data_IF_096617776910
#
_entry.id   IF_096617776910
#
_cell.length_a   1.000
_cell.length_b   1.000
_cell.length_c   1.000
_cell.angle_alpha   90.00
_cell.angle_beta   90.00
_cell.angle_gamma   90.00
#
_symmetry.space_group_name_H-M   'P 1'
#
loop_
_entity.id
_entity.type
_entity.pdbx_description
1 polymer ?
#
# COMPACT_ATOMS: atom_id res chain seq x y z
N UNK A 1 10.74 9.20 40.17
CA UNK A 1 11.88 8.70 39.77
C UNK A 1 11.19 7.88 38.76
N UNK A 2 10.86 8.38 37.33
CA UNK A 2 10.28 7.56 36.92
C UNK A 2 11.70 6.50 36.06
N UNK A 3 11.31 4.88 36.51
CA UNK A 3 11.97 4.13 36.43
C UNK A 3 13.09 3.88 34.50
N UNK A 4 14.07 4.06 33.97
CA UNK A 4 14.76 3.85 32.64
C UNK A 4 14.00 3.00 31.74
N UNK A 5 13.74 1.96 32.70
CA UNK A 5 12.72 0.72 31.35
C UNK A 5 11.18 1.12 31.51
N UNK A 6 10.69 1.90 31.65
CA UNK A 6 9.40 2.37 31.99
C UNK A 6 9.66 3.49 30.92
N UNK A 7 10.36 4.51 30.88
CA UNK A 7 10.36 5.45 29.61
C UNK A 7 10.59 4.12 28.33
N UNK A 8 11.67 3.78 28.18
CA UNK A 8 12.18 2.38 26.98
C UNK A 8 11.00 1.97 26.40
N UNK A 9 9.89 1.47 27.57
CA UNK A 9 8.93 0.75 27.23
C UNK A 9 7.64 1.47 26.42
N UNK A 10 7.68 2.13 27.46
CA UNK A 10 6.33 3.49 26.62
C UNK A 10 6.67 4.02 25.56
N UNK A 11 8.12 4.64 25.28
CA UNK A 11 8.66 4.79 23.73
C UNK A 11 9.08 3.49 22.59
N UNK A 12 8.83 2.26 23.36
CA UNK A 12 8.90 1.41 22.37
C UNK A 12 7.73 1.08 21.81
N UNK A 13 6.93 1.49 22.51
CA UNK A 13 4.71 0.88 22.20
C UNK A 13 4.56 2.57 21.52
N UNK A 14 4.97 3.57 21.28
CA UNK A 14 4.92 4.80 20.81
C UNK A 14 5.08 4.25 19.46
N UNK A 15 6.89 3.90 19.36
CA UNK A 15 7.24 3.62 17.86
C UNK A 15 6.68 2.91 17.56
N UNK A 16 5.67 1.68 17.88
CA UNK A 16 4.96 0.59 17.38
C UNK A 16 3.51 0.81 16.66
N UNK A 17 3.07 2.02 17.09
CA UNK A 17 1.73 3.06 16.89
C UNK A 17 1.95 3.52 15.51
N UNK A 18 3.17 3.91 15.34
CA UNK A 18 3.63 4.81 14.65
C UNK A 18 3.86 4.10 13.03
N UNK A 19 3.76 2.83 13.04
CA UNK A 19 4.10 1.89 11.96
C UNK A 19 2.75 1.38 11.93
N UNK A 20 1.76 1.20 12.26
CA UNK A 20 0.40 1.00 11.78
C UNK A 20 -0.02 1.21 10.80
N UNK A 21 -0.17 0.95 9.29
CA UNK A 21 -1.19 1.12 8.12
C UNK A 21 -2.11 1.89 8.58
N UNK A 22 -2.57 2.81 7.96
CA UNK A 22 -3.76 3.31 8.24
C UNK A 22 -5.05 2.33 7.67
N UNK A 23 -6.02 2.23 8.39
CA UNK A 23 -6.67 1.32 8.04
C UNK A 23 -7.69 1.44 6.30
N UNK A 24 -7.88 2.73 5.83
CA UNK A 24 -8.24 3.28 4.52
C UNK A 24 -7.05 3.27 3.49
N UNK A 25 -6.40 2.48 3.86
CA UNK A 25 -5.46 2.38 2.63
C UNK A 25 -5.23 0.94 2.50
N UNK A 26 -4.62 0.52 1.32
CA UNK A 26 -5.19 -1.49 1.09
C UNK A 26 -4.18 -1.83 1.01
N UNK A 27 -3.39 -1.15 0.24
CA UNK A 27 -1.34 -1.07 -0.01
C UNK A 27 -0.76 -0.43 -0.34
N UNK A 28 0.61 -0.26 0.39
CA UNK A 28 1.92 0.11 -0.34
C UNK A 28 2.46 -0.33 -1.66
N UNK A 29 2.69 -1.41 -1.46
CA UNK A 29 3.36 -2.18 -2.63
C UNK A 29 2.31 -3.40 -3.28
N UNK A 30 2.86 -3.88 -4.41
CA UNK A 30 2.39 -4.79 -4.85
C UNK A 30 2.94 -6.18 -4.23
N UNK A 31 3.36 -6.15 -3.11
CA UNK A 31 3.91 -7.38 -2.17
C UNK A 31 2.86 -7.21 -1.07
N UNK A 32 2.38 -6.14 -1.31
CA UNK A 32 1.05 -6.21 -0.34
C UNK A 32 -0.05 -7.14 -0.29
N UNK A 33 -0.01 -7.40 -1.90
CA UNK A 33 -1.35 -7.71 -2.52
C UNK A 33 -1.00 -9.55 -3.00
N UNK A 34 -2.14 -10.60 -3.24
CA UNK A 34 -1.82 -11.36 -4.03
C UNK A 34 -1.14 -11.48 -5.40
N UNK A 35 -0.60 -12.98 -5.40
CA UNK A 35 -0.16 -12.94 -6.30
C UNK A 35 -0.35 -12.90 -7.77
N UNK A 36 -2.08 -12.79 -8.23
CA UNK A 36 -2.57 -11.90 -9.22
C UNK A 36 -2.93 -10.30 -9.12
N UNK A 37 -2.32 -9.42 -8.34
CA UNK A 37 -3.17 -8.28 -7.63
C UNK A 37 -2.05 -7.54 -8.16
N UNK A 38 -2.03 -6.15 -8.46
CA UNK A 38 -1.07 -4.65 -8.14
C UNK A 38 -1.51 -4.23 -6.91
N UNK A 39 -0.94 -3.21 -6.88
CA UNK A 39 -1.16 -1.77 -5.66
C UNK A 39 -0.85 -0.68 -6.81
N UNK A 40 -2.45 -0.36 -7.17
CA UNK A 40 -3.06 0.46 -8.02
C UNK A 40 -3.44 2.23 -7.16
N UNK A 41 -3.02 2.59 -7.65
CA UNK A 41 -3.71 4.28 -7.92
C UNK A 41 -5.62 4.58 -8.76
N UNK A 42 -5.88 4.15 -8.56
CA UNK A 42 -7.39 4.32 -9.23
C UNK A 42 -8.74 5.55 -9.39
N UNK A 43 -9.13 5.34 -9.67
CA UNK A 43 -10.70 5.96 -9.44
C UNK A 43 -11.72 6.14 -8.84
N UNK A 44 -11.48 4.74 -8.04
CA UNK A 44 -12.47 4.00 -7.32
C UNK A 44 -12.92 4.76 -5.95
N UNK A 45 -11.62 5.72 -5.71
CA UNK A 45 -12.19 6.63 -4.92
C UNK A 45 -11.85 8.25 -4.96
N UNK A 46 -12.51 9.02 -4.55
CA UNK A 46 -12.43 10.65 -4.95
C UNK A 46 -10.73 11.09 -4.45
N UNK A 47 -10.21 10.42 -3.51
CA UNK A 47 -8.93 10.92 -3.17
C UNK A 47 -7.86 10.13 -3.08
N UNK A 48 -7.96 9.57 -4.49
CA UNK A 48 -6.77 8.57 -4.89
C UNK A 48 -5.88 7.38 -3.93
N UNK A 49 -6.98 7.10 -3.45
CA UNK A 49 -6.44 6.04 -2.44
C UNK A 49 -5.83 4.64 -2.91
N UNK A 50 -4.30 3.66 -2.59
CA UNK A 50 -4.16 2.68 -3.13
C UNK A 50 -4.88 1.68 -2.56
N UNK A 51 -5.15 0.64 -3.79
CA UNK A 51 -6.31 -0.17 -3.50
C UNK A 51 -5.88 -1.62 -4.29
N UNK A 52 -5.75 -2.98 -3.77
CA UNK A 52 -5.02 -4.08 -4.73
C UNK A 52 -6.05 -4.15 -5.88
N UNK A 53 -5.60 -4.06 -6.97
CA UNK A 53 -6.33 -4.30 -8.11
C UNK A 53 -6.02 -5.46 -8.84
N UNK A 54 -7.17 -6.42 -9.50
CA UNK A 54 -6.53 -7.85 -10.18
C UNK A 54 -6.07 -7.26 -11.76
N UNK A 55 -5.25 -7.66 -11.95
CA UNK A 55 -3.97 -8.00 -13.38
C UNK A 55 -5.42 -8.19 -14.19
N UNK A 56 -4.76 -7.08 -15.04
CA UNK A 56 -5.76 -7.50 -16.75
C UNK A 56 -5.55 -8.64 -17.09
N UNK A 57 -6.26 -9.39 -17.82
CA UNK A 57 -6.10 -10.42 -18.65
C UNK A 57 -6.08 -9.89 -20.44
N UNK A 58 -5.53 -10.60 -20.98
CA UNK A 58 -5.68 -10.45 -22.27
C UNK A 58 -6.93 -10.33 -23.16
N UNK A 59 -7.43 -9.18 -23.58
CA UNK A 59 -8.86 -8.73 -23.68
C UNK A 59 -9.47 -7.48 -23.16
N UNK A 60 -8.79 -7.58 -22.28
CA UNK A 60 -9.37 -6.21 -21.37
C UNK A 60 -8.80 -5.04 -21.47
N UNK A 61 -9.99 -4.30 -21.44
CA UNK A 61 -9.67 -2.48 -21.59
C UNK A 61 -8.51 -2.04 -20.93
N UNK A 62 -7.29 -1.79 -21.76
CA UNK A 62 -6.62 -0.68 -20.57
C UNK A 62 -6.82 0.37 -21.23
N UNK A 63 -5.86 1.30 -20.04
CA UNK A 63 -6.21 2.81 -20.39
C UNK A 63 -5.22 2.76 -21.92
N UNK A 64 -5.69 4.05 -22.56
CA UNK A 64 -4.89 4.19 -24.03
C UNK A 64 -3.63 4.50 -23.19
N UNK A 65 -2.26 4.03 -23.93
CA UNK A 65 -0.83 4.59 -23.61
C UNK A 65 -0.72 3.88 -22.39
N UNK A 66 -0.95 3.40 -21.77
CA UNK A 66 -0.25 1.76 -20.62
C UNK A 66 0.47 1.36 -21.57
N UNK A 67 1.63 1.19 -21.16
CA UNK A 67 2.42 0.13 -21.74
C UNK A 67 2.16 -1.05 -20.96
N UNK A 68 2.18 -2.27 -21.56
CA UNK A 68 2.49 -3.35 -20.80
C UNK A 68 3.31 -3.37 -19.62
N UNK A 69 3.19 -3.14 -18.64
CA UNK A 69 4.55 -2.96 -17.56
C UNK A 69 4.35 -4.28 -16.64
N UNK A 70 5.48 -5.29 -16.92
CA UNK A 70 5.75 -6.38 -16.07
C UNK A 70 6.90 -5.15 -14.98
N UNK A 71 6.28 -4.78 -14.61
CA UNK A 71 7.08 -3.63 -13.36
C UNK A 71 6.27 -3.33 -12.06
N UNK A 72 6.71 -3.69 -11.09
CA UNK A 72 6.13 -3.25 -10.02
C UNK A 72 5.89 -2.00 -9.43
N UNK A 73 4.82 -1.02 -9.80
CA UNK A 73 4.04 0.48 -9.73
C UNK A 73 5.41 1.52 -10.47
N UNK A 74 4.72 2.01 -10.90
CA UNK A 74 5.37 3.94 -11.45
C UNK A 74 5.66 4.52 -10.58
N UNK A 75 6.49 4.26 -9.56
CA UNK A 75 7.08 5.26 -8.72
C UNK A 75 7.07 6.79 -9.51
N UNK A 76 6.27 7.99 -9.41
CA UNK A 76 6.90 9.26 -9.30
C UNK A 76 7.68 9.65 -8.26
#
# INVERSE_FOLDING_TARGET
MVDFKVMLLSLAFIVALTQAKPFFIDCQSDSDCGVNACCAIGMQNRFGLPYCHPMLHQGDSCRPGDSSHNTTVRRY
#
